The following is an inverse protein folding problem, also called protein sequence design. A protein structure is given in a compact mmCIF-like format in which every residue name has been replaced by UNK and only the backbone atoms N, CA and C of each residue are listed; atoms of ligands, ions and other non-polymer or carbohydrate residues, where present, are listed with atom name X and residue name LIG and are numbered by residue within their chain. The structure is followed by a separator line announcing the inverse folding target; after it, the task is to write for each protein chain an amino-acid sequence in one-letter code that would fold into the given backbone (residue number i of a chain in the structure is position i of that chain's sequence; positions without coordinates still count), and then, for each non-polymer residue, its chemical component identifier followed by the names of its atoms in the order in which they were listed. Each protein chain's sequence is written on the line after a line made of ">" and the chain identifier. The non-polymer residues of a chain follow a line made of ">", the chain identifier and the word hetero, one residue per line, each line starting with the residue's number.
data_IF_943725276214
#
_entry.id   IF_943725276214
#
_cell.length_a   1.000
_cell.length_b   1.000
_cell.length_c   1.000
_cell.angle_alpha   90.00
_cell.angle_beta   90.00
_cell.angle_gamma   90.00
#
_symmetry.space_group_name_H-M   'P 1'
#
loop_
_entity.id
_entity.type
_entity.pdbx_description
1 polymer ?
#
# COMPACT_ATOMS: atom_id res chain seq x y z
N UNK A 1 7.38 -32.16 15.59
CA UNK A 1 7.18 -32.74 16.92
C UNK A 1 6.53 -34.70 16.43
N UNK A 2 5.19 -35.15 16.31
CA UNK A 2 5.20 -36.33 15.91
C UNK A 2 5.91 -36.87 14.51
N UNK A 3 5.70 -36.33 13.15
CA UNK A 3 5.86 -36.56 12.42
C UNK A 3 7.92 -36.50 11.96
N UNK A 4 7.95 -35.71 12.44
CA UNK A 4 9.11 -35.52 12.27
C UNK A 4 10.36 -36.93 13.58
N UNK A 5 9.61 -36.93 14.44
CA UNK A 5 9.85 -38.64 15.61
C UNK A 5 9.94 -39.67 14.39
N UNK A 6 8.72 -39.61 13.60
CA UNK A 6 8.20 -40.78 13.02
C UNK A 6 9.33 -40.92 11.64
N UNK A 7 10.26 -39.77 11.21
CA UNK A 7 11.06 -39.75 10.10
C UNK A 7 11.99 -40.03 10.70
N UNK A 8 12.39 -39.28 11.85
CA UNK A 8 13.95 -39.85 12.60
C UNK A 8 13.45 -41.34 12.78
N UNK A 9 12.63 -42.11 13.44
CA UNK A 9 12.78 -43.38 13.81
C UNK A 9 12.97 -44.22 12.69
N UNK A 10 11.74 -43.72 11.10
CA UNK A 10 12.00 -44.35 9.82
C UNK A 10 13.38 -44.51 8.90
N UNK A 11 14.26 -43.73 9.40
CA UNK A 11 15.62 -43.26 8.94
C UNK A 11 16.85 -44.23 10.32
N UNK A 12 16.47 -45.16 11.38
CA UNK A 12 17.12 -45.72 12.19
C UNK A 12 17.15 -47.20 12.41
N UNK A 13 15.85 -47.53 11.91
CA UNK A 13 15.68 -49.36 12.44
C UNK A 13 15.87 -49.82 11.14
N UNK A 14 16.05 -51.02 11.12
CA UNK A 14 16.19 -52.10 9.89
C UNK A 14 14.80 -52.82 9.90
N UNK A 15 14.55 -53.29 8.38
CA UNK A 15 13.79 -53.10 7.52
C UNK A 15 12.60 -54.44 7.58
N UNK A 16 12.64 -54.98 9.44
CA UNK A 16 11.32 -55.94 9.32
C UNK A 16 10.30 -55.13 10.18
N UNK A 17 10.86 -53.64 10.69
CA UNK A 17 9.33 -53.02 11.88
C UNK A 17 9.19 -51.52 10.86
N UNK A 18 9.79 -51.49 9.82
CA UNK A 18 9.59 -50.26 8.87
C UNK A 18 8.25 -49.96 8.43
N UNK A 19 7.47 -51.24 8.17
CA UNK A 19 6.26 -51.18 6.72
C UNK A 19 5.34 -50.10 7.87
N UNK A 20 5.48 -50.69 9.40
CA UNK A 20 4.29 -50.03 9.91
C UNK A 20 4.35 -48.74 10.12
N UNK A 21 5.66 -48.50 10.49
CA UNK A 21 6.43 -47.04 11.03
C UNK A 21 6.13 -46.35 9.67
N UNK A 22 6.13 -46.54 8.73
CA UNK A 22 5.93 -45.92 7.42
C UNK A 22 4.63 -45.79 6.81
N UNK A 23 3.83 -46.43 7.38
CA UNK A 23 2.05 -46.37 7.21
C UNK A 23 1.96 -44.79 8.01
N UNK A 24 2.13 -45.54 9.25
CA UNK A 24 1.99 -44.07 10.17
C UNK A 24 2.08 -42.87 9.69
N UNK A 25 3.55 -42.88 9.16
CA UNK A 25 4.45 -41.38 8.74
C UNK A 25 3.31 -41.31 7.46
N UNK A 26 3.16 -41.90 6.78
CA UNK A 26 2.27 -41.29 5.77
C UNK A 26 0.83 -41.04 5.94
N UNK A 27 0.19 -41.73 6.82
CA UNK A 27 -1.05 -40.96 8.01
C UNK A 27 -0.79 -40.04 8.37
N UNK A 28 0.34 -39.71 9.25
CA UNK A 28 0.33 -38.42 9.59
C UNK A 28 0.61 -37.12 8.62
N UNK A 29 1.53 -37.34 7.47
CA UNK A 29 1.83 -36.79 5.87
C UNK A 29 0.64 -35.96 6.02
N UNK A 30 -0.19 -37.48 5.60
CA UNK A 30 -1.67 -36.79 4.35
C UNK A 30 -2.69 -35.99 5.93
N UNK A 31 -2.31 -36.31 7.11
CA UNK A 31 -3.05 -35.20 8.06
C UNK A 31 -2.86 -34.28 8.14
N UNK A 32 -1.39 -33.78 8.10
CA UNK A 32 -0.58 -32.69 8.03
C UNK A 32 -1.03 -31.68 6.53
N UNK A 33 -1.26 -32.35 5.69
CA UNK A 33 -1.38 -31.53 4.26
C UNK A 33 -2.94 -31.59 3.95
N UNK A 34 -3.84 -32.01 5.00
CA UNK A 34 -5.34 -31.98 5.45
C UNK A 34 -5.53 -30.10 5.97
N UNK A 35 -4.47 -30.15 6.79
CA UNK A 35 -4.24 -28.73 8.01
C UNK A 35 -3.95 -27.63 7.29
N UNK A 36 -2.85 -27.78 6.42
CA UNK A 36 -2.17 -26.94 5.64
C UNK A 36 -2.82 -26.76 4.13
N UNK A 37 -4.32 -27.71 3.48
CA UNK A 37 -4.88 -27.11 2.74
C UNK A 37 -6.18 -26.57 3.41
N UNK A 38 -6.40 -26.88 4.89
CA UNK A 38 -7.50 -25.66 5.19
C UNK A 38 -6.97 -24.15 5.20
N UNK A 39 -5.90 -24.41 5.89
CA UNK A 39 -5.04 -23.04 6.38
C UNK A 39 -4.77 -21.96 4.65
N UNK A 40 -4.74 -22.99 3.71
CA UNK A 40 -4.27 -22.06 2.76
C UNK A 40 -5.80 -21.48 2.26
N UNK A 41 -6.98 -22.06 2.21
CA UNK A 41 -8.23 -21.84 2.10
C UNK A 41 -8.61 -20.59 2.62
N UNK A 42 -8.24 -20.55 4.09
CA UNK A 42 -8.48 -19.47 4.88
C UNK A 42 -7.45 -18.12 4.13
N UNK A 43 -6.17 -19.03 3.56
CA UNK A 43 -5.38 -17.48 3.17
C UNK A 43 -6.18 -16.89 1.98
N UNK A 44 -6.50 -18.03 0.90
CA UNK A 44 -7.06 -17.64 -0.12
C UNK A 44 -8.39 -16.51 -0.21
N UNK A 45 -9.13 -17.03 0.74
CA UNK A 45 -10.98 -16.22 1.11
C UNK A 45 -9.61 -14.70 1.34
N UNK A 46 -8.90 -14.70 2.58
CA UNK A 46 -8.45 -13.36 2.62
C UNK A 46 -8.11 -12.43 1.74
N UNK A 47 -7.14 -13.13 0.49
CA UNK A 47 -6.91 -12.58 -0.71
C UNK A 47 -7.55 -12.08 -1.68
N UNK A 48 -8.79 -12.96 -1.27
CA UNK A 48 -9.94 -12.36 -2.29
C UNK A 48 -10.59 -11.47 -2.19
N UNK A 49 -10.63 -11.31 -0.63
CA UNK A 49 -11.54 -9.58 0.19
C UNK A 49 -10.45 -8.23 -0.17
N UNK A 50 -8.90 -9.02 -0.45
CA UNK A 50 -8.41 -7.95 -0.84
C UNK A 50 -8.56 -7.30 -2.02
N UNK A 51 -8.13 -8.42 -3.14
CA UNK A 51 -8.58 -8.22 -4.44
C UNK A 51 -9.76 -7.27 -4.39
N UNK A 52 -10.65 -7.74 -3.88
CA UNK A 52 -12.05 -6.91 -4.52
C UNK A 52 -11.54 -5.71 -3.73
N UNK A 53 -11.32 -4.90 -2.65
CA UNK A 53 -10.79 -3.95 -2.31
C UNK A 53 -9.74 -3.09 -3.03
N UNK A 54 -8.83 -3.72 -3.80
CA UNK A 54 -7.70 -3.68 -4.59
C UNK A 54 -8.76 -2.98 -5.72
N UNK A 55 -9.71 -3.90 -6.28
CA UNK A 55 -10.75 -3.41 -7.38
C UNK A 55 -10.95 -2.25 -7.04
N UNK A 56 -12.28 -2.15 -5.99
CA UNK A 56 -12.70 -0.82 -5.67
C UNK A 56 -12.30 0.48 -5.74
N UNK A 57 -10.48 0.27 -4.80
CA UNK A 57 -10.21 1.54 -5.01
C UNK A 57 -9.57 2.11 -6.34
N UNK A 58 -8.99 0.89 -7.42
CA UNK A 58 -8.97 1.47 -8.53
C UNK A 58 -9.96 1.96 -9.55
N UNK A 59 -11.36 1.07 -8.93
CA UNK A 59 -12.15 2.14 -9.16
C UNK A 59 -12.40 3.53 -8.99
N UNK A 60 -12.48 3.75 -8.07
CA UNK A 60 -12.79 4.87 -7.18
C UNK A 60 -11.63 6.17 -7.53
N UNK A 61 -10.52 5.28 -7.71
CA UNK A 61 -8.83 5.89 -7.80
C UNK A 61 -8.64 6.77 -9.25
N UNK A 62 -9.88 5.99 -10.27
CA UNK A 62 -9.16 6.02 -11.65
C UNK A 62 -8.20 5.18 -12.00
N UNK A 63 -7.65 4.75 -13.58
CA UNK A 63 -6.42 4.30 -14.01
C UNK A 63 -5.38 5.26 -13.11
N UNK A 64 -4.66 4.62 -12.57
CA UNK A 64 -3.55 4.97 -12.00
C UNK A 64 -2.46 5.20 -13.37
N UNK A 65 -2.26 6.03 -14.49
CA UNK A 65 -0.94 6.31 -15.15
C UNK A 65 0.17 5.55 -15.35
N UNK A 66 0.86 4.95 -13.98
CA UNK A 66 1.51 4.51 -13.79
C UNK A 66 1.80 2.59 -14.11
N UNK A 67 0.91 2.21 -14.61
CA UNK A 67 1.02 0.78 -14.88
C UNK A 67 1.92 0.25 -16.51
N UNK A 68 2.04 1.25 -17.21
CA UNK A 68 2.37 1.28 -18.56
C UNK A 68 4.02 0.80 -18.93
N UNK A 69 4.90 1.75 -17.59
CA UNK A 69 5.92 2.24 -17.92
C UNK A 69 7.00 0.56 -18.02
N UNK A 70 6.28 -1.13 -17.27
CA UNK A 70 6.82 -1.82 -17.22
C UNK A 70 6.16 -2.38 -18.40
N UNK A 71 5.66 -2.01 -19.84
CA UNK A 71 5.49 -2.67 -20.62
C UNK A 71 6.97 -2.78 -21.47
N UNK A 72 7.97 -3.34 -21.08
CA UNK A 72 9.05 -3.56 -22.14
C UNK A 72 8.10 -3.42 -23.62
N UNK A 73 8.88 -2.63 -23.92
CA UNK A 73 8.39 -2.67 -25.08
C UNK A 73 8.16 -3.81 -26.32
N UNK A 74 7.55 -4.44 -26.48
CA UNK A 74 7.16 -5.33 -27.05
C UNK A 74 8.20 -5.36 -28.42
N UNK A 75 9.05 -5.09 -28.67
CA UNK A 75 9.93 -4.90 -29.52
C UNK A 75 9.46 -5.89 -30.71
N UNK A 76 8.49 -5.72 -31.44
CA UNK A 76 7.90 -6.27 -32.79
C UNK A 76 7.57 -7.90 -32.70
N UNK A 77 6.67 -8.22 -32.72
CA UNK A 77 5.61 -9.64 -32.99
C UNK A 77 7.27 -10.53 -33.92
N UNK A 78 7.93 -10.44 -33.89
CA UNK A 78 9.04 -11.54 -34.74
C UNK A 78 8.58 -12.94 -34.01
N UNK A 79 7.82 -13.26 -34.72
CA UNK A 79 7.80 -15.17 -34.13
C UNK A 79 8.97 -15.94 -34.29
N UNK A 80 10.06 -15.59 -34.32
CA UNK A 80 11.35 -16.02 -35.06
C UNK A 80 11.89 -16.38 -33.68
N UNK A 81 13.03 -17.52 -33.57
CA UNK A 81 13.99 -18.17 -32.81
C UNK A 81 14.72 -16.79 -32.87
N UNK A 82 15.68 -16.73 -31.42
CA UNK A 82 16.30 -15.94 -30.67
C UNK A 82 17.58 -16.02 -30.91
N UNK A 83 18.47 -17.27 -31.60
CA UNK A 83 19.64 -17.66 -31.55
C UNK A 83 19.47 -18.38 -33.37
N UNK A 84 21.08 -18.51 -34.14
CA UNK A 84 21.06 -19.39 -34.63
C UNK A 84 21.45 -20.90 -33.93
N UNK A 85 21.42 -21.97 -34.99
CA UNK A 85 21.90 -22.97 -34.39
C UNK A 85 22.97 -22.40 -33.69
N UNK A 86 24.16 -22.24 -34.27
CA UNK A 86 25.20 -21.65 -33.94
C UNK A 86 25.87 -20.44 -33.16
N UNK A 87 24.46 -19.89 -32.39
CA UNK A 87 24.46 -19.28 -31.74
C UNK A 87 24.82 -17.90 -31.82
N UNK A 88 24.58 -17.58 -32.83
CA UNK A 88 24.33 -15.87 -32.95
C UNK A 88 23.17 -15.50 -33.06
N UNK A 89 23.01 -14.32 -32.33
CA UNK A 89 22.22 -13.67 -32.12
C UNK A 89 21.13 -12.58 -33.50
N UNK A 90 19.94 -13.10 -34.02
CA UNK A 90 19.28 -12.93 -34.74
C UNK A 90 18.90 -11.30 -34.66
N UNK A 91 18.46 -11.41 -33.93
CA UNK A 91 17.15 -10.17 -33.19
C UNK A 91 18.09 -9.49 -31.94
N UNK A 92 17.82 -8.41 -32.27
CA UNK A 92 18.41 -7.13 -30.90
C UNK A 92 18.02 -7.90 -29.67
N UNK A 93 18.32 -7.89 -28.46
CA UNK A 93 18.47 -8.16 -27.53
C UNK A 93 19.03 -7.35 -26.09
N UNK A 94 18.37 -7.57 -25.01
CA UNK A 94 18.67 -6.42 -23.95
C UNK A 94 19.60 -7.53 -23.14
N UNK A 95 20.86 -7.26 -22.75
CA UNK A 95 21.35 -8.01 -21.95
C UNK A 95 21.18 -7.43 -20.42
N UNK A 96 20.19 -7.66 -19.62
CA UNK A 96 19.69 -7.22 -18.37
C UNK A 96 20.95 -8.07 -17.35
N UNK A 97 21.08 -7.18 -16.59
CA UNK A 97 22.05 -7.79 -15.55
C UNK A 97 20.86 -8.11 -14.26
N UNK A 98 20.72 -9.62 -14.16
CA UNK A 98 19.73 -10.59 -13.44
C UNK A 98 19.54 -9.60 -11.76
N UNK A 99 20.72 -8.90 -11.30
CA UNK A 99 21.18 -8.23 -10.03
C UNK A 99 20.36 -6.71 -10.29
N UNK A 100 20.20 -5.86 -11.29
CA UNK A 100 19.59 -4.74 -11.17
C UNK A 100 17.77 -5.09 -11.23
N UNK A 101 17.48 -6.20 -12.06
CA UNK A 101 15.74 -6.37 -12.51
C UNK A 101 15.35 -6.96 -10.97
N UNK A 102 16.56 -7.89 -10.04
CA UNK A 102 16.12 -7.98 -8.57
C UNK A 102 15.34 -7.16 -7.49
N UNK A 103 16.37 -5.67 -7.64
CA UNK A 103 16.17 -4.52 -7.10
C UNK A 103 15.16 -3.85 -7.42
N UNK A 104 14.83 -3.96 -8.47
CA UNK A 104 13.66 -3.46 -9.16
C UNK A 104 11.98 -3.94 -9.03
N UNK A 105 11.87 -4.72 -8.34
CA UNK A 105 10.85 -5.60 -7.83
C UNK A 105 9.82 -5.15 -7.02
N UNK A 106 10.54 -4.76 -6.13
CA UNK A 106 10.07 -4.39 -4.88
C UNK A 106 9.78 -3.19 -4.44
N UNK A 107 9.65 -1.71 -5.75
CA UNK A 107 9.51 -0.61 -5.23
C UNK A 107 8.10 -0.44 -4.42
N UNK A 108 8.17 0.47 -3.62
CA UNK A 108 6.30 0.48 -3.53
C UNK A 108 5.97 1.35 -4.19
N UNK A 109 4.79 0.76 -4.39
CA UNK A 109 3.41 1.51 -5.24
C UNK A 109 3.37 3.05 -5.23
N UNK A 110 3.55 3.78 -4.59
CA UNK A 110 3.81 5.09 -4.13
C UNK A 110 4.84 6.11 -4.59
N UNK A 111 5.16 7.04 -4.61
CA UNK A 111 6.00 7.91 -4.76
C UNK A 111 6.33 8.02 -3.60
N UNK A 112 7.72 7.51 -3.14
CA UNK A 112 8.96 8.34 -1.61
C UNK A 112 8.17 10.24 -1.69
N UNK A 113 8.00 10.87 -1.37
CA UNK A 113 8.96 12.06 -1.05
C UNK A 113 10.29 12.35 -1.46
N UNK A 114 10.43 13.09 -2.43
CA UNK A 114 12.13 12.70 -3.17
C UNK A 114 12.93 13.22 -1.96
N UNK A 115 12.20 13.81 -0.44
CA UNK A 115 12.93 15.28 0.61
C UNK A 115 11.92 14.26 1.66
N UNK A 116 13.37 14.67 2.61
CA UNK A 116 12.99 14.12 3.97
C UNK A 116 11.81 14.97 4.85
N UNK A 117 11.18 14.73 6.00
CA UNK A 117 10.12 15.75 6.54
C UNK A 117 11.41 17.31 6.86
N UNK A 118 12.93 16.35 7.43
CA UNK A 118 13.36 18.05 7.79
C UNK A 118 13.95 18.67 6.83
N UNK A 119 14.31 18.29 5.87
CA UNK A 119 14.62 18.71 4.43
C UNK A 119 13.37 19.95 4.13
N UNK A 120 11.91 19.55 3.73
CA UNK A 120 10.83 20.32 3.63
C UNK A 120 10.72 21.41 4.74
N UNK A 121 10.90 21.01 6.00
CA UNK A 121 11.11 22.69 6.60
C UNK A 121 11.63 23.23 6.72
N UNK A 122 13.27 23.05 5.74
CA UNK A 122 14.21 23.26 5.84
C UNK A 122 13.72 24.88 4.75
N UNK A 123 13.11 23.43 3.58
CA UNK A 123 13.04 25.00 2.12
C UNK A 123 11.57 25.68 2.53
N UNK A 124 10.38 25.16 3.48
CA UNK A 124 9.55 25.97 3.99
C UNK A 124 9.77 27.13 4.96
N UNK A 125 11.38 26.84 5.63
CA UNK A 125 11.46 27.93 6.76
C UNK A 125 12.45 28.99 5.89
N UNK A 126 13.50 28.68 4.51
CA UNK A 126 13.47 29.21 3.98
C UNK A 126 12.79 30.41 3.28
N UNK A 127 11.57 29.50 2.85
CA UNK A 127 10.37 30.43 2.13
C UNK A 127 9.94 31.31 2.68
N UNK A 128 9.96 31.30 3.76
CA UNK A 128 9.22 32.06 5.29
C UNK A 128 7.71 31.77 5.30
N UNK A 129 7.12 30.42 4.87
CA UNK A 129 6.38 29.72 5.02
C UNK A 129 6.07 28.78 6.89
N UNK A 130 7.27 28.76 7.82
CA UNK A 130 6.84 28.67 8.72
C UNK A 130 7.21 29.80 9.62
N UNK A 131 5.80 29.27 10.22
CA UNK A 131 5.71 30.41 11.39
C UNK A 131 6.71 30.14 12.55
N UNK A 132 7.14 31.29 12.81
CA UNK A 132 8.38 30.56 14.18
C UNK A 132 8.47 30.99 15.20
N UNK A 133 6.65 31.85 16.16
CA UNK A 133 6.24 32.00 16.67
C UNK A 133 5.39 32.04 16.83
N UNK A 134 5.00 30.32 17.53
CA UNK A 134 4.03 30.06 17.88
C UNK A 134 2.57 31.12 18.17
N UNK A 135 2.00 31.71 17.23
CA UNK A 135 1.14 33.08 17.69
C UNK A 135 0.43 32.45 18.42
N UNK A 136 0.49 33.63 19.77
CA UNK A 136 -0.59 33.71 20.91
C UNK A 136 -1.46 33.53 20.99
N UNK A 137 -1.87 31.80 21.32
CA UNK A 137 -3.05 31.09 21.20
C UNK A 137 -3.68 32.39 21.79
N UNK A 138 -4.97 32.77 21.19
CA UNK A 138 -5.68 34.02 21.56
C UNK A 138 -6.45 33.64 22.83
N UNK A 139 -6.37 34.12 23.96
CA UNK A 139 -6.52 34.35 24.81
C UNK A 139 -7.98 35.01 24.84
N UNK A 140 -8.45 33.80 24.98
CA UNK A 140 -10.04 34.09 24.75
C UNK A 140 -10.96 35.23 26.00
N UNK A 141 -10.42 36.28 25.47
CA UNK A 141 -11.39 37.67 26.69
C UNK A 141 -12.66 37.17 27.03
N UNK A 142 -12.37 36.59 28.68
CA UNK A 142 -13.79 36.11 29.44
C UNK A 142 -14.31 37.39 28.95
N UNK A 143 -15.85 37.28 28.31
CA UNK A 143 -16.62 38.71 28.78
C UNK A 143 -16.73 38.64 29.80
N UNK A 144 -16.84 40.29 30.90
CA UNK A 144 -17.59 40.03 32.17
C UNK A 144 -19.15 40.07 31.60
N UNK A 145 -19.84 39.51 32.02
CA UNK A 145 -21.61 39.34 32.32
C UNK A 145 -22.13 40.78 32.66
N UNK A 146 -21.26 41.99 33.37
CA UNK A 146 -21.63 43.27 33.86
C UNK A 146 -21.13 44.39 32.67
N UNK A 147 -20.53 43.75 31.67
CA UNK A 147 -20.31 44.97 30.68
C UNK A 147 -21.59 44.90 29.24
N UNK A 148 -22.80 45.92 29.64
CA UNK A 148 -23.45 45.75 28.85
C UNK A 148 -23.10 46.01 26.95
N UNK A 149 -22.16 46.93 27.20
CA UNK A 149 -21.53 47.55 25.71
C UNK A 149 -20.40 46.35 25.14
N UNK A 150 -20.21 45.19 25.98
CA UNK A 150 -19.22 44.13 25.96
C UNK A 150 -20.24 42.63 25.13
N UNK A 151 -21.72 42.94 25.70
CA UNK A 151 -22.84 42.11 25.24
C UNK A 151 -23.11 42.69 24.02
N UNK A 152 -23.54 43.71 24.05
CA UNK A 152 -24.42 44.16 22.63
C UNK A 152 -22.71 43.83 21.57
N UNK A 153 -22.03 44.19 21.88
CA UNK A 153 -20.76 43.96 20.55
C UNK A 153 -20.78 42.41 20.13
N UNK A 154 -20.71 41.28 20.91
CA UNK A 154 -20.87 40.33 20.65
C UNK A 154 -21.81 39.57 20.37
N UNK A 155 -23.10 40.21 20.52
CA UNK A 155 -24.43 39.58 19.76
C UNK A 155 -24.56 40.06 18.44
N UNK A 156 -24.03 41.25 18.33
CA UNK A 156 -23.98 41.59 16.71
C UNK A 156 -22.64 41.03 16.28
N UNK A 157 -22.07 40.64 16.36
CA UNK A 157 -20.83 39.81 15.92
C UNK A 157 -21.46 38.59 15.70
N UNK A 158 -21.88 37.88 16.22
CA UNK A 158 -22.66 36.31 15.97
C UNK A 158 -23.95 36.41 15.31
N UNK A 159 -24.82 37.49 15.16
CA UNK A 159 -25.60 38.02 13.83
C UNK A 159 -24.50 38.26 12.69
N UNK A 160 -23.83 39.13 12.66
CA UNK A 160 -23.17 39.03 11.40
C UNK A 160 -22.35 37.92 10.66
N UNK A 161 -21.56 37.23 11.83
CA UNK A 161 -21.36 35.62 11.65
C UNK A 161 -22.35 34.68 10.85
N UNK A 162 -23.57 34.82 11.69
CA UNK A 162 -24.72 33.84 11.08
C UNK A 162 -25.19 34.25 9.78
N UNK A 163 -25.32 35.73 9.02
CA UNK A 163 -25.26 35.90 7.80
C UNK A 163 -24.01 35.72 6.99
N UNK A 164 -22.85 35.58 7.68
CA UNK A 164 -21.87 35.28 6.44
C UNK A 164 -21.62 33.64 6.03
N UNK A 165 -22.45 32.61 7.42
CA UNK A 165 -22.50 31.83 7.24
C UNK A 165 -23.41 31.44 5.82
N UNK A 166 -24.55 32.18 6.14
CA UNK A 166 -26.16 32.01 5.07
C UNK A 166 -25.74 32.01 3.84
N UNK A 167 -24.81 33.55 3.68
CA UNK A 167 -24.23 33.90 2.00
C UNK A 167 -23.22 32.84 1.74
N UNK A 168 -22.28 32.10 2.68
CA UNK A 168 -21.76 31.48 2.20
C UNK A 168 -21.53 30.06 2.66
N UNK A 169 -22.58 29.44 1.60
CA UNK A 169 -22.50 27.84 2.09
C UNK A 169 -21.50 26.77 1.58
N UNK A 170 -21.40 25.83 2.90
CA UNK A 170 -20.26 25.17 2.79
C UNK A 170 -19.85 24.88 1.39
N UNK A 171 -18.99 24.58 0.52
CA UNK A 171 -18.35 23.69 -0.58
C UNK A 171 -18.90 24.29 -1.43
N UNK A 172 -19.21 25.54 -1.62
CA UNK A 172 -19.53 26.79 -2.93
C UNK A 172 -18.80 26.71 -4.32
N UNK A 173 -17.50 26.37 -3.37
CA UNK A 173 -16.03 26.46 -4.43
C UNK A 173 -15.62 24.97 -5.19
N UNK A 174 -16.35 24.18 -4.50
CA UNK A 174 -15.83 23.05 -4.77
C UNK A 174 -16.93 21.95 -5.77
N UNK A 175 -18.01 22.74 -6.37
CA UNK A 175 -19.41 22.57 -7.70
C UNK A 175 -18.60 22.14 -8.66
N UNK A 176 -18.06 23.05 -9.10
CA UNK A 176 -17.75 23.13 -10.17
C UNK A 176 -16.85 21.58 -10.94
N UNK A 177 -15.99 20.74 -9.99
CA UNK A 177 -15.11 20.06 -10.69
C UNK A 177 -16.50 18.57 -10.76
N UNK A 178 -17.49 18.56 -10.45
CA UNK A 178 -18.94 17.58 -10.65
C UNK A 178 -19.17 17.38 -12.06
N UNK A 179 -18.52 17.10 -12.86
CA UNK A 179 -19.01 17.00 -14.40
C UNK A 179 -18.15 15.81 -14.56
#
# INVERSE_FOLDING_TARGET
>A
MKLETLQQTLLSFEDNDKEDISREHTLTLIDLFIQKSIEQLISIKQELELLDQMRKTREQSGPSPLLDDNKVETISRDTGPLLSKDGKPLRPFVITNRETIREQVFRPGWRLPTMTIDEYLEQEAARGNIISGGGQIPEKKEIDDNDERAIDEETLKAREWDEFKDSHPYGSGNRMRKG
#
